data_IF_824623788807
#
_entry.id   IF_824623788807
#
_cell.length_a   1.000
_cell.length_b   1.000
_cell.length_c   1.000
_cell.angle_alpha   90.00
_cell.angle_beta   90.00
_cell.angle_gamma   90.00
#
_symmetry.space_group_name_H-M   'P 1'
#
loop_
_entity.id
_entity.type
_entity.pdbx_description
1 polymer ?
#
# COMPACT_ATOMS: atom_id res chain seq x y z
N UNK A 1 -71.02 66.54 -3.72
CA UNK A 1 -70.53 64.97 -4.12
C UNK A 1 -69.62 65.21 -5.47
N UNK A 2 -68.42 65.42 -4.84
CA UNK A 2 -67.31 65.08 -5.37
C UNK A 2 -66.03 66.01 -4.36
N UNK A 3 -64.81 65.85 -4.32
CA UNK A 3 -63.94 65.77 -3.35
C UNK A 3 -64.01 65.21 -1.93
N UNK A 4 -63.84 63.91 -1.92
CA UNK A 4 -63.44 62.82 -0.85
C UNK A 4 -63.14 61.60 -0.99
N UNK A 5 -62.42 61.55 -2.17
CA UNK A 5 -61.97 60.44 -2.92
C UNK A 5 -60.25 59.80 -2.90
N UNK A 6 -60.16 61.40 -2.88
CA UNK A 6 -58.29 61.30 -3.15
C UNK A 6 -57.18 60.92 -2.18
N UNK A 7 -57.78 61.22 -0.62
CA UNK A 7 -57.24 61.50 0.63
C UNK A 7 -56.45 60.09 0.85
N UNK A 8 -56.97 58.92 0.39
CA UNK A 8 -56.51 57.63 0.96
C UNK A 8 -56.41 56.84 0.11
N UNK A 9 -55.54 57.21 -1.34
CA UNK A 9 -54.83 56.00 -2.30
C UNK A 9 -53.51 57.07 -1.98
N UNK A 10 -53.10 57.92 -1.41
CA UNK A 10 -51.76 58.59 -1.37
C UNK A 10 -51.03 58.03 0.03
N UNK A 11 -51.58 57.15 1.04
CA UNK A 11 -51.19 56.32 2.17
C UNK A 11 -51.21 55.18 1.69
N UNK A 12 -50.76 54.45 0.59
CA UNK A 12 -50.38 52.81 0.09
C UNK A 12 -49.20 52.71 -0.62
N UNK A 13 -49.01 53.45 -1.11
CA UNK A 13 -47.54 53.42 -2.06
C UNK A 13 -46.53 54.44 -1.66
N UNK A 14 -45.96 53.80 -0.09
CA UNK A 14 -44.90 54.31 0.37
C UNK A 14 -44.13 53.52 0.80
N UNK A 15 -44.32 52.14 1.01
CA UNK A 15 -43.53 51.12 0.98
C UNK A 15 -43.33 50.20 0.11
N UNK A 16 -43.11 49.99 -0.76
CA UNK A 16 -42.21 49.46 -1.85
C UNK A 16 -40.58 50.06 -1.62
N UNK A 17 -39.88 49.30 -0.88
CA UNK A 17 -38.13 49.52 -0.87
C UNK A 17 -38.14 48.94 -2.05
N UNK A 18 -37.31 49.73 -2.42
CA UNK A 18 -36.81 49.67 -3.85
C UNK A 18 -35.52 48.50 -3.29
N UNK A 19 -35.68 47.44 -4.38
CA UNK A 19 -34.85 46.43 -4.44
C UNK A 19 -33.69 46.91 -5.21
N UNK A 20 -32.89 47.38 -4.97
CA UNK A 20 -31.59 47.61 -4.84
C UNK A 20 -30.90 46.76 -6.34
N UNK A 21 -30.29 47.22 -7.21
CA UNK A 21 -29.71 46.66 -8.54
C UNK A 21 -28.48 45.87 -8.10
N UNK A 22 -28.62 44.63 -8.61
CA UNK A 22 -27.28 43.30 -8.34
C UNK A 22 -26.06 44.32 -8.26
N UNK A 23 -25.47 43.96 -7.60
CA UNK A 23 -24.07 43.94 -7.83
C UNK A 23 -23.56 43.01 -8.61
N UNK A 24 -22.90 43.65 -10.21
CA UNK A 24 -22.15 43.13 -10.76
C UNK A 24 -20.63 42.53 -10.36
N UNK A 25 -19.91 41.40 -10.58
CA UNK A 25 -18.88 40.63 -10.27
C UNK A 25 -17.61 41.53 -10.90
N UNK A 26 -16.34 41.91 -9.83
CA UNK A 26 -16.05 42.93 -10.25
C UNK A 26 -15.18 42.17 -11.36
N UNK A 27 -14.07 42.60 -12.28
CA UNK A 27 -13.35 41.96 -13.65
C UNK A 27 -12.20 41.70 -12.53
N UNK A 28 -11.69 41.82 -11.74
CA UNK A 28 -10.53 41.39 -11.09
C UNK A 28 -10.98 41.58 -9.19
N UNK A 29 -10.85 40.41 -8.78
CA UNK A 29 -10.41 40.20 -7.45
C UNK A 29 -9.94 40.59 -6.49
N UNK A 30 -9.82 40.96 -5.56
CA UNK A 30 -9.09 41.27 -4.22
C UNK A 30 -9.49 40.88 -2.84
N UNK A 31 -8.57 39.89 -2.95
CA UNK A 31 -8.89 39.03 -2.14
C UNK A 31 -8.84 39.77 0.07
N UNK A 32 -7.60 40.96 -0.33
CA UNK A 32 -7.46 41.58 0.88
C UNK A 32 -9.15 42.31 1.61
N UNK A 33 -9.75 42.72 0.59
CA UNK A 33 -11.12 43.14 1.25
C UNK A 33 -12.11 42.24 1.41
N UNK A 34 -11.76 40.78 1.42
CA UNK A 34 -13.08 39.77 1.79
C UNK A 34 -13.18 39.63 3.14
N UNK A 35 -14.46 39.55 3.74
CA UNK A 35 -14.87 39.02 5.28
C UNK A 35 -14.15 38.19 5.26
N UNK A 36 -13.84 37.94 7.11
CA UNK A 36 -13.55 36.94 7.35
C UNK A 36 -14.67 36.15 8.29
N UNK A 37 -15.74 35.87 8.02
CA UNK A 37 -16.54 35.34 8.46
C UNK A 37 -16.56 34.28 9.57
N UNK A 38 -16.73 33.94 10.90
CA UNK A 38 -17.33 32.83 11.59
C UNK A 38 -18.34 31.93 10.90
N UNK A 39 -17.80 30.63 10.06
CA UNK A 39 -18.70 29.67 9.41
C UNK A 39 -18.52 28.12 9.62
N UNK A 40 -19.11 28.04 10.77
CA UNK A 40 -19.54 26.82 11.85
C UNK A 40 -20.25 25.54 10.20
N UNK A 41 -20.66 25.82 9.31
CA UNK A 41 -21.30 25.28 8.43
C UNK A 41 -19.86 24.71 7.59
N UNK A 42 -18.71 25.55 7.45
CA UNK A 42 -17.65 25.35 6.46
C UNK A 42 -17.39 26.93 5.41
N UNK A 43 -16.35 26.69 5.08
CA UNK A 43 -16.48 28.02 3.92
C UNK A 43 -16.57 27.53 2.32
N UNK A 44 -17.30 27.93 1.42
CA UNK A 44 -17.03 28.12 -0.01
C UNK A 44 -17.35 29.54 -0.87
N UNK A 45 -16.53 29.48 -2.04
CA UNK A 45 -16.61 30.69 -2.92
C UNK A 45 -17.75 31.45 -2.97
N UNK A 46 -17.39 33.07 -2.99
CA UNK A 46 -18.87 33.67 -3.26
C UNK A 46 -19.29 33.17 -5.09
N UNK A 47 -20.15 33.93 -4.91
CA UNK A 47 -20.76 33.47 -6.60
C UNK A 47 -19.54 34.46 -7.76
N UNK A 48 -18.72 34.98 -7.28
CA UNK A 48 -18.12 35.73 -7.91
C UNK A 48 -16.45 34.93 -8.05
N UNK A 49 -16.36 33.71 -6.97
CA UNK A 49 -15.57 33.23 -6.92
C UNK A 49 -13.97 33.96 -6.60
N UNK A 50 -14.61 34.83 -5.46
CA UNK A 50 -13.17 35.88 -5.21
C UNK A 50 -13.64 35.59 -4.00
N UNK A 51 -14.54 35.55 -2.81
CA UNK A 51 -14.28 35.48 -1.18
C UNK A 51 -14.76 34.26 -0.82
N UNK A 52 -14.46 33.79 0.62
CA UNK A 52 -14.80 32.63 1.47
C UNK A 52 -15.85 33.26 2.24
N UNK A 53 -17.23 32.38 1.88
CA UNK A 53 -18.20 33.30 2.57
C UNK A 53 -19.28 31.50 3.11
N UNK A 54 -19.88 32.06 4.34
CA UNK A 54 -20.09 30.62 5.02
C UNK A 54 -21.11 30.02 4.27
N UNK A 55 -20.65 28.75 4.09
CA UNK A 55 -21.24 27.67 3.49
C UNK A 55 -22.88 27.38 3.90
N UNK A 56 -24.00 26.86 3.04
CA UNK A 56 -25.54 26.51 3.54
C UNK A 56 -25.28 25.60 4.64
N UNK A 57 -25.82 25.75 5.68
CA UNK A 57 -25.93 24.74 6.64
C UNK A 57 -27.13 23.46 6.80
N UNK A 58 -26.80 22.60 7.16
CA UNK A 58 -28.05 21.81 6.97
C UNK A 58 -29.69 21.75 6.98
N UNK A 59 -30.53 21.95 6.49
CA UNK A 59 -31.40 22.69 6.59
C UNK A 59 -31.91 23.42 5.62
N UNK A 60 -30.33 24.03 5.61
CA UNK A 60 -31.09 25.66 4.50
C UNK A 60 -30.97 25.02 2.65
N UNK A 61 -31.70 25.90 2.25
CA UNK A 61 -31.65 26.08 1.01
C UNK A 61 -30.79 25.85 -0.07
N UNK A 62 -30.69 25.08 -0.89
CA UNK A 62 -29.66 24.81 -2.14
C UNK A 62 -30.40 24.12 -3.72
N UNK A 63 -29.55 24.33 -4.70
CA UNK A 63 -30.22 23.71 -6.01
C UNK A 63 -30.38 24.72 -6.58
N UNK A 64 -30.99 26.20 -6.42
CA UNK A 64 -31.07 27.27 -7.07
C UNK A 64 -29.97 28.09 -7.77
N UNK A 65 -30.14 28.94 -8.87
CA UNK A 65 -28.87 29.77 -9.34
C UNK A 65 -28.21 31.06 -8.59
N UNK A 66 -29.10 31.19 -7.39
CA UNK A 66 -28.83 32.07 -6.10
C UNK A 66 -28.55 31.74 -4.85
N UNK A 67 -28.24 30.16 -4.82
CA UNK A 67 -28.62 29.47 -3.35
C UNK A 67 -26.92 28.85 -3.24
N UNK A 68 -25.98 29.43 -2.04
CA UNK A 68 -24.74 29.02 -2.02
C UNK A 68 -24.78 27.75 -1.98
N UNK A 69 -23.66 26.82 -2.15
CA UNK A 69 -23.21 25.35 -2.08
C UNK A 69 -23.00 25.01 -0.30
N UNK A 70 -24.16 23.20 -0.33
CA UNK A 70 -23.73 23.00 0.81
C UNK A 70 -22.06 22.60 1.65
N UNK A 71 -22.26 23.04 2.81
CA UNK A 71 -21.14 22.67 3.48
C UNK A 71 -20.96 21.84 3.67
N UNK A 72 -19.40 21.06 3.93
CA UNK A 72 -18.70 20.10 4.07
C UNK A 72 -19.07 18.77 4.42
N UNK A 73 -19.73 17.58 3.76
CA UNK A 73 -20.45 16.37 4.06
C UNK A 73 -21.71 16.80 3.89
N UNK A 74 -22.07 17.64 3.88
CA UNK A 74 -23.68 17.99 2.99
C UNK A 74 -24.02 17.58 1.51
N UNK A 75 -24.90 17.45 1.68
CA UNK A 75 -25.28 16.83 -0.25
C UNK A 75 -26.94 17.30 -0.64
N UNK A 76 -26.88 18.23 -1.48
CA UNK A 76 -28.35 19.34 -2.00
C UNK A 76 -29.29 17.85 -2.31
N UNK A 77 -30.12 17.75 -1.50
CA UNK A 77 -31.28 16.70 -1.72
C UNK A 77 -32.33 17.58 -2.29
N UNK A 78 -33.11 17.05 -3.57
CA UNK A 78 -34.88 17.75 -3.86
C UNK A 78 -35.87 16.53 -3.18
N UNK A 79 -36.64 16.85 -2.56
CA UNK A 79 -38.08 16.22 -2.67
C UNK A 79 -38.61 15.06 -3.61
N UNK A 80 -38.89 14.15 -3.81
CA UNK A 80 -38.47 12.63 -4.52
C UNK A 80 -40.25 13.60 -5.52
N UNK A 81 -39.81 13.14 -7.16
CA UNK A 81 -40.58 13.60 -7.49
C UNK A 81 -40.49 15.11 -8.50
N UNK A 82 -40.24 15.89 -8.08
CA UNK A 82 -39.81 17.15 -8.74
C UNK A 82 -38.72 18.01 -8.66
N UNK A 83 -37.66 17.75 -10.13
CA UNK A 83 -36.91 18.55 -10.25
C UNK A 83 -36.08 19.91 -10.30
N UNK A 84 -37.87 20.87 -10.47
CA UNK A 84 -37.47 22.08 -9.99
C UNK A 84 -37.98 22.68 -9.05
N UNK A 85 -37.87 21.41 -7.72
CA UNK A 85 -38.64 22.40 -6.32
C UNK A 85 -37.21 22.54 -5.18
N UNK A 86 -37.46 23.65 -4.77
CA UNK A 86 -36.64 23.94 -3.68
C UNK A 86 -35.61 22.84 -3.19
N UNK A 87 -34.24 22.24 -3.07
CA UNK A 87 -33.36 21.89 -2.97
C UNK A 87 -33.31 22.08 -1.21
N UNK A 88 -32.86 20.83 -0.48
CA UNK A 88 -32.49 21.40 1.15
C UNK A 88 -30.87 19.95 1.32
N UNK A 89 -30.55 21.06 1.76
CA UNK A 89 -28.89 20.73 2.43
C UNK A 89 -29.07 19.56 3.31
N UNK A 90 -28.86 18.35 3.03
CA UNK A 90 -28.75 17.34 3.93
C UNK A 90 -27.45 16.33 4.49
N UNK A 91 -26.85 16.23 5.31
CA UNK A 91 -25.74 15.46 5.65
C UNK A 91 -26.20 14.03 4.66
N UNK A 92 -25.29 13.63 4.63
CA UNK A 92 -24.86 12.14 3.51
C UNK A 92 -24.98 10.84 4.61
N UNK A 93 -24.75 11.52 6.02
CA UNK A 93 -24.76 10.43 7.12
C UNK A 93 -26.05 10.88 8.12
N UNK A 94 -27.68 9.91 8.28
CA UNK A 94 -28.49 10.68 8.73
C UNK A 94 -28.29 9.90 10.44
N UNK A 95 -27.25 9.36 10.73
CA UNK A 95 -27.39 8.33 11.67
C UNK A 95 -27.07 9.76 13.05
N UNK A 96 -27.56 9.19 14.03
CA UNK A 96 -27.03 10.16 15.35
C UNK A 96 -25.58 9.28 15.80
N UNK A 97 -24.54 10.68 16.37
CA UNK A 97 -23.38 10.67 16.80
C UNK A 97 -23.17 11.08 18.03
N UNK A 98 -22.26 10.37 19.30
CA UNK A 98 -22.32 10.74 20.19
C UNK A 98 -20.88 11.78 20.24
N UNK A 99 -20.80 12.85 20.96
CA UNK A 99 -19.78 13.82 20.76
C UNK A 99 -18.86 13.49 22.01
N UNK A 100 -17.33 13.70 21.70
CA UNK A 100 -16.28 14.36 23.06
C UNK A 100 -16.93 14.87 23.74
N UNK A 101 -17.76 15.36 24.05
CA UNK A 101 -18.61 16.70 25.00
C UNK A 101 -19.59 15.98 25.50
N UNK A 102 -19.73 14.76 25.36
CA UNK A 102 -21.31 13.95 25.86
C UNK A 102 -22.34 14.10 25.04
N UNK A 103 -22.28 15.57 23.89
CA UNK A 103 -23.42 15.87 23.18
C UNK A 103 -23.83 14.32 22.28
N UNK A 104 -25.28 14.17 22.02
CA UNK A 104 -26.17 13.81 20.88
C UNK A 104 -26.62 14.45 19.84
N UNK A 105 -25.42 14.32 18.98
CA UNK A 105 -25.51 15.06 17.35
C UNK A 105 -26.62 14.47 16.43
N UNK A 106 -27.85 14.98 15.82
CA UNK A 106 -28.32 13.95 15.22
C UNK A 106 -27.86 13.41 13.88
N UNK A 107 -26.15 14.49 13.35
CA UNK A 107 -25.73 13.23 12.52
C UNK A 107 -24.28 13.58 12.40
N UNK A 108 -22.88 13.26 12.00
CA UNK A 108 -21.92 13.89 11.68
C UNK A 108 -21.73 15.02 11.09
N UNK A 109 -22.20 15.54 10.37
CA UNK A 109 -22.08 16.54 9.74
C UNK A 109 -22.39 17.87 11.00
N UNK A 110 -23.77 17.95 12.01
CA UNK A 110 -24.10 18.60 13.05
C UNK A 110 -22.85 18.54 14.03
N UNK A 111 -21.98 17.63 14.34
CA UNK A 111 -20.98 17.70 15.18
C UNK A 111 -19.96 18.21 14.84
N UNK A 112 -19.28 17.57 13.29
CA UNK A 112 -18.40 18.62 12.55
C UNK A 112 -18.50 20.26 12.99
N UNK A 113 -20.11 20.76 12.61
CA UNK A 113 -20.49 22.28 12.47
C UNK A 113 -19.84 22.70 14.32
N UNK A 114 -20.47 21.81 15.04
CA UNK A 114 -20.51 22.27 16.65
C UNK A 114 -18.36 22.44 16.90
N UNK A 115 -18.06 21.62 16.47
CA UNK A 115 -16.32 21.31 16.56
C UNK A 115 -15.66 22.73 15.67
N UNK A 116 -15.96 22.83 14.79
CA UNK A 116 -15.78 24.45 14.02
C UNK A 116 -16.06 25.77 14.92
N UNK A 117 -17.41 25.71 15.48
CA UNK A 117 -18.13 26.50 16.39
C UNK A 117 -16.91 26.48 17.62
N UNK A 118 -17.02 25.41 17.94
CA UNK A 118 -16.14 25.36 19.41
C UNK A 118 -14.66 26.01 19.32
N UNK A 119 -13.76 25.54 18.13
CA UNK A 119 -12.42 26.07 18.09
C UNK A 119 -12.39 27.23 17.42
N UNK A 120 -13.30 28.10 16.68
CA UNK A 120 -13.47 29.31 16.56
C UNK A 120 -13.88 29.72 17.63
N UNK A 121 -14.32 29.66 18.55
CA UNK A 121 -14.59 30.23 20.36
C UNK A 121 -13.31 30.07 21.16
N UNK A 122 -12.18 29.18 20.53
CA UNK A 122 -11.05 29.03 21.48
C UNK A 122 -11.05 27.91 22.39
N UNK A 123 -12.34 26.96 22.53
CA UNK A 123 -12.59 25.85 23.10
C UNK A 123 -12.48 24.68 22.60
N UNK A 124 -12.12 23.73 23.55
CA UNK A 124 -11.87 22.38 23.46
C UNK A 124 -12.34 21.87 21.73
N UNK A 125 -11.46 20.97 21.27
CA UNK A 125 -12.28 20.46 20.29
C UNK A 125 -13.34 19.18 20.34
N UNK A 126 -14.67 19.16 19.52
CA UNK A 126 -15.29 18.35 19.93
C UNK A 126 -15.29 16.99 18.72
N UNK A 127 -14.80 16.11 19.14
CA UNK A 127 -14.62 14.33 18.11
C UNK A 127 -15.70 13.50 18.04
N UNK A 128 -16.07 12.84 17.06
CA UNK A 128 -16.92 12.18 17.24
C UNK A 128 -16.25 11.19 18.44
N UNK A 129 -17.07 10.75 19.53
CA UNK A 129 -16.52 9.65 20.68
C UNK A 129 -17.02 8.38 19.56
N UNK A 130 -19.03 7.96 19.37
CA UNK A 130 -18.65 7.31 18.86
C UNK A 130 -20.18 7.10 17.94
N UNK A 131 -20.45 6.03 17.42
CA UNK A 131 -21.88 6.01 16.48
C UNK A 131 -23.06 5.49 17.40
N UNK A 132 -24.34 6.51 17.50
CA UNK A 132 -25.51 6.40 18.01
C UNK A 132 -25.51 7.55 19.12
N UNK A 133 -26.60 7.72 19.72
CA UNK A 133 -26.72 8.84 20.67
C UNK A 133 -25.95 8.49 21.69
N UNK A 134 -25.82 9.89 22.58
CA UNK A 134 -25.18 9.42 24.02
C UNK A 134 -26.14 9.04 25.13
N UNK A 135 -25.69 8.10 25.45
CA UNK A 135 -26.43 7.52 27.12
C UNK A 135 -26.77 8.83 27.91
N UNK A 136 -28.18 9.10 27.89
CA UNK A 136 -28.95 9.71 28.76
C UNK A 136 -29.11 9.38 30.39
N UNK A 137 -28.40 9.08 31.08
CA UNK A 137 -28.74 8.81 32.45
C UNK A 137 -27.85 9.39 33.43
N UNK A 138 -28.70 9.96 34.07
CA UNK A 138 -28.08 10.57 35.64
C UNK A 138 -26.81 10.46 36.42
N UNK A 139 -25.53 9.76 36.14
CA UNK A 139 -25.17 9.15 37.08
C UNK A 139 -24.02 7.90 35.84
N UNK A 140 -23.86 8.37 34.69
CA UNK A 140 -23.26 7.28 33.97
C UNK A 140 -22.67 8.50 32.90
N UNK A 141 -21.23 9.12 33.14
CA UNK A 141 -20.37 9.43 32.46
C UNK A 141 -20.31 8.64 31.10
N UNK A 142 -19.15 9.28 29.97
CA UNK A 142 -19.13 8.65 28.59
C UNK A 142 -19.03 6.96 28.66
N UNK A 143 -19.50 5.95 28.67
CA UNK A 143 -19.49 4.43 28.71
C UNK A 143 -18.37 4.06 29.03
N UNK A 144 -18.16 3.69 30.77
CA UNK A 144 -17.31 3.93 31.35
C UNK A 144 -15.66 4.60 30.95
N UNK A 145 -15.48 5.66 30.91
CA UNK A 145 -13.94 6.60 31.04
C UNK A 145 -13.18 5.60 31.72
N UNK A 146 -13.90 4.98 33.20
CA UNK A 146 -12.73 4.44 33.89
C UNK A 146 -13.19 2.82 34.03
N UNK A 147 -13.60 2.48 33.01
CA UNK A 147 -13.55 0.84 33.10
C UNK A 147 -12.05 0.42 32.50
N UNK A 148 -11.31 -0.20 32.89
CA UNK A 148 -9.84 -0.81 32.64
C UNK A 148 -9.59 -0.95 30.97
N UNK A 149 -10.97 -1.63 30.22
CA UNK A 149 -11.01 -1.97 29.07
C UNK A 149 -11.07 -0.54 28.47
N UNK A 150 -11.64 0.47 28.36
CA UNK A 150 -11.40 1.15 27.25
C UNK A 150 -10.06 2.16 27.38
N UNK A 151 -9.97 2.03 28.89
CA UNK A 151 -8.50 2.94 29.17
C UNK A 151 -7.02 2.27 28.94
N UNK A 152 -7.07 0.50 29.05
CA UNK A 152 -6.09 0.08 28.64
C UNK A 152 -5.82 -0.60 27.01
N UNK A 153 -6.45 -0.52 26.64
CA UNK A 153 -6.93 -1.77 25.29
C UNK A 153 -5.57 -1.10 24.07
N UNK A 154 -4.91 0.01 24.53
CA UNK A 154 -3.89 0.37 23.59
C UNK A 154 -3.48 -0.85 22.12
N UNK A 155 -3.45 -1.78 22.53
CA UNK A 155 -3.20 -2.99 21.29
C UNK A 155 -4.38 -3.01 20.23
N UNK A 156 -5.20 -3.30 21.13
CA UNK A 156 -6.87 -2.87 20.07
C UNK A 156 -6.77 -1.53 19.23
N UNK A 157 -6.32 -0.81 19.90
CA UNK A 157 -6.47 0.96 19.19
C UNK A 157 -5.53 0.59 17.93
N UNK A 158 -4.03 0.45 18.28
CA UNK A 158 -3.01 -0.19 17.10
C UNK A 158 -3.13 -1.11 16.49
N UNK A 159 -4.47 -1.92 16.68
CA UNK A 159 -4.49 -3.02 15.29
C UNK A 159 -6.06 -2.60 14.57
N UNK A 160 -7.05 -1.50 15.04
CA UNK A 160 -7.73 -0.70 14.11
C UNK A 160 -7.11 0.24 12.82
N UNK A 161 -6.14 0.57 13.82
CA UNK A 161 -5.60 1.64 13.08
C UNK A 161 -4.58 1.13 11.72
N UNK A 162 -4.84 0.38 12.07
CA UNK A 162 -3.24 -0.65 10.83
C UNK A 162 -3.73 -1.06 10.10
N UNK A 163 -4.46 -2.25 10.52
CA UNK A 163 -5.43 -3.16 9.87
C UNK A 163 -5.97 -2.95 8.29
N UNK A 164 -6.12 -1.72 8.12
CA UNK A 164 -7.01 -1.93 6.22
C UNK A 164 -5.47 -1.64 5.93
N UNK A 165 -4.13 -1.46 6.03
CA UNK A 165 -3.67 -1.48 5.39
C UNK A 165 -1.89 -2.47 4.93
N UNK A 166 -2.90 -3.34 5.96
CA UNK A 166 -2.30 -4.77 5.85
C UNK A 166 -2.60 -5.93 4.87
N UNK A 167 -2.17 -6.49 4.19
CA UNK A 167 -2.78 -7.32 2.68
C UNK A 167 -2.08 -8.84 2.91
N UNK A 168 -3.03 -9.70 2.38
CA UNK A 168 -2.60 -11.37 2.24
C UNK A 168 -2.01 -10.79 0.42
N UNK A 169 -0.97 -11.83 0.48
CA UNK A 169 -0.61 -12.45 -0.37
C UNK A 169 -0.09 -14.02 -0.90
N UNK A 170 -0.63 -14.19 -1.89
CA UNK A 170 -0.41 -15.11 -2.94
C UNK A 170 0.04 -15.24 -4.06
N UNK A 171 0.97 -16.66 -4.21
CA UNK A 171 1.78 -16.48 -5.43
C UNK A 171 1.46 -18.15 -6.06
N UNK A 172 0.56 -18.21 -7.32
CA UNK A 172 0.22 -18.99 -7.70
C UNK A 172 0.65 -19.44 -9.28
N UNK A 173 1.14 -20.66 -9.43
CA UNK A 173 0.72 -21.47 -10.80
C UNK A 173 -0.23 -21.57 -11.56
N UNK A 174 -0.29 -20.79 -12.42
CA UNK A 174 -1.10 -20.95 -13.59
C UNK A 174 -1.18 -22.03 -14.25
N UNK A 175 -1.89 -23.19 -14.17
CA UNK A 175 -1.31 -24.39 -15.52
C UNK A 175 -1.65 -24.54 -16.83
N UNK A 176 -0.91 -24.32 -17.89
CA UNK A 176 -1.12 -24.06 -19.33
C UNK A 176 -2.44 -24.91 -19.80
N UNK A 177 -2.05 -26.06 -19.17
CA UNK A 177 -3.13 -27.17 -19.88
C UNK A 177 -4.33 -27.19 -19.26
N UNK A 178 -4.67 -27.26 -17.80
CA UNK A 178 -5.65 -27.50 -17.35
C UNK A 178 -6.64 -26.23 -16.49
N UNK A 179 -5.93 -24.97 -17.10
CA UNK A 179 -5.91 -23.53 -15.95
C UNK A 179 -6.65 -23.88 -14.72
N UNK A 180 -5.86 -24.74 -13.78
CA UNK A 180 -5.77 -24.52 -12.51
C UNK A 180 -4.52 -23.81 -11.87
N UNK A 181 -5.12 -23.20 -10.82
CA UNK A 181 -4.00 -22.30 -10.17
C UNK A 181 -3.25 -23.31 -9.23
N UNK A 182 -2.57 -23.60 -8.98
CA UNK A 182 -2.13 -24.35 -7.72
C UNK A 182 -0.92 -23.24 -6.71
N UNK A 183 -1.43 -22.73 -5.82
CA UNK A 183 -0.84 -21.65 -4.73
C UNK A 183 0.25 -22.38 -4.45
N UNK A 184 1.57 -21.74 -4.83
CA UNK A 184 3.32 -21.83 -4.31
C UNK A 184 3.85 -21.45 -3.44
N UNK A 185 3.03 -19.88 -2.99
CA UNK A 185 3.54 -19.19 -1.40
C UNK A 185 2.53 -18.57 -1.15
N UNK A 186 2.46 -18.36 0.09
CA UNK A 186 1.43 -17.66 0.94
C UNK A 186 2.09 -16.56 1.67
N UNK A 187 1.05 -15.49 2.54
CA UNK A 187 1.96 -14.80 2.75
C UNK A 187 1.16 -13.23 3.42
N UNK A 188 2.17 -12.47 4.03
CA UNK A 188 1.35 -11.49 4.47
C UNK A 188 2.29 -9.81 3.64
N UNK A 189 1.39 -8.75 3.91
CA UNK A 189 2.56 -7.69 3.21
C UNK A 189 1.62 -6.40 4.38
N UNK A 190 2.24 -5.50 3.62
CA UNK A 190 1.81 -3.81 4.32
C UNK A 190 1.38 -2.72 2.95
N UNK A 191 0.82 -2.06 2.59
CA UNK A 191 0.77 -0.84 2.24
C UNK A 191 1.59 0.37 2.61
N UNK A 192 3.09 0.74 1.50
CA UNK A 192 3.55 1.54 1.83
C UNK A 192 3.21 2.85 1.33
N UNK A 193 2.59 2.96 -0.14
CA UNK A 193 1.84 4.16 -0.55
C UNK A 193 0.58 3.91 -0.76
N UNK A 194 0.01 5.02 -0.97
CA UNK A 194 -1.64 5.81 -1.15
C UNK A 194 -1.67 5.19 -2.63
N UNK A 195 -0.70 4.89 -3.58
CA UNK A 195 -0.58 4.31 -5.21
C UNK A 195 -0.86 3.08 -5.13
N UNK A 196 -0.26 2.49 -4.31
CA UNK A 196 -0.21 0.70 -4.42
C UNK A 196 0.80 0.34 -3.86
N UNK A 197 2.19 0.59 -2.98
CA UNK A 197 3.07 0.00 -3.42
C UNK A 197 3.28 -0.53 -1.55
N UNK A 198 3.43 -1.97 -1.85
CA UNK A 198 3.68 -2.94 -0.59
C UNK A 198 5.00 -3.84 -0.49
N UNK A 199 5.31 -3.58 0.39
CA UNK A 199 6.20 -4.37 0.99
C UNK A 199 5.91 -5.58 1.40
N UNK A 200 6.72 -6.68 1.40
CA UNK A 200 6.72 -7.87 1.94
C UNK A 200 8.43 -8.59 2.25
N UNK A 201 8.07 -10.35 2.48
CA UNK A 201 10.06 -10.61 2.24
C UNK A 201 9.58 -11.54 0.84
N UNK A 202 10.68 -11.46 0.78
CA UNK A 202 11.47 -12.02 -0.38
C UNK A 202 10.73 -13.28 -0.66
N UNK A 203 11.05 -14.44 0.31
CA UNK A 203 10.73 -15.59 0.29
C UNK A 203 9.00 -15.58 0.18
N UNK A 204 8.23 -14.73 0.39
CA UNK A 204 6.31 -14.64 0.20
C UNK A 204 6.49 -14.69 -1.26
N UNK A 205 7.17 -13.84 -2.31
CA UNK A 205 6.55 -14.00 -3.62
C UNK A 205 7.63 -14.53 -4.26
N UNK A 206 8.80 -15.10 -3.91
CA UNK A 206 9.40 -16.53 -4.86
C UNK A 206 9.09 -17.87 -4.40
N UNK A 207 9.31 -18.57 -5.21
CA UNK A 207 9.29 -19.93 -5.03
C UNK A 207 10.31 -20.53 -5.91
N UNK A 208 10.88 -21.64 -4.67
CA UNK A 208 12.33 -22.39 -5.35
C UNK A 208 11.27 -23.59 -6.59
N UNK A 209 10.24 -23.94 -6.64
CA UNK A 209 9.64 -25.01 -7.61
C UNK A 209 9.83 -24.65 -9.05
N UNK A 210 10.44 -25.44 -9.33
CA UNK A 210 11.00 -25.39 -11.19
C UNK A 210 9.66 -26.16 -11.50
N UNK A 211 8.52 -25.67 -11.86
CA UNK A 211 7.62 -26.19 -12.44
C UNK A 211 6.69 -25.15 -14.04
N UNK A 212 6.76 -25.85 -15.07
CA UNK A 212 6.35 -24.95 -15.95
C UNK A 212 4.83 -24.64 -15.99
N UNK A 213 4.80 -22.90 -15.85
CA UNK A 213 3.50 -22.36 -15.96
C UNK A 213 4.45 -20.44 -15.70
N UNK A 214 3.16 -19.83 -15.92
CA UNK A 214 3.27 -18.58 -15.39
C UNK A 214 2.94 -17.97 -14.25
N UNK A 215 3.77 -17.58 -13.66
CA UNK A 215 3.42 -17.29 -12.33
C UNK A 215 2.92 -16.18 -11.97
N UNK A 216 1.83 -16.51 -11.40
CA UNK A 216 0.90 -14.66 -10.63
C UNK A 216 1.18 -14.45 -9.33
N UNK A 217 1.01 -13.05 -8.91
CA UNK A 217 0.66 -12.81 -7.92
C UNK A 217 -0.46 -12.01 -7.74
N UNK A 218 -1.20 -12.39 -6.69
CA UNK A 218 -2.25 -11.69 -5.98
C UNK A 218 -2.12 -10.81 -4.99
N UNK A 219 -3.08 -9.57 -4.22
CA UNK A 219 -2.93 -8.85 -3.26
C UNK A 219 -4.50 -8.88 -3.28
N UNK A 220 -4.89 -9.29 -1.73
CA UNK A 220 -5.94 -9.29 -0.86
C UNK A 220 -6.54 -8.23 -0.23
N UNK A 221 -6.87 -6.77 -0.07
CA UNK A 221 -6.88 -6.11 0.64
C UNK A 221 -8.33 -6.84 2.27
N UNK A 222 -8.10 -5.97 3.36
CA UNK A 222 -8.82 -6.20 3.80
C UNK A 222 -10.14 -5.76 3.88
N UNK A 223 -10.81 -5.08 3.06
CA UNK A 223 -11.93 -4.84 2.09
C UNK A 223 -12.40 -6.09 1.11
N UNK A 224 -11.39 -7.16 0.99
CA UNK A 224 -11.82 -8.69 0.19
C UNK A 224 -11.42 -8.15 -1.34
N UNK A 225 -10.85 -7.03 -1.36
CA UNK A 225 -10.61 -6.62 -2.53
C UNK A 225 -9.79 -7.34 -3.20
N UNK A 226 -9.35 -7.77 -4.24
CA UNK A 226 -8.19 -8.87 -4.74
C UNK A 226 -7.49 -8.15 -6.28
N UNK A 227 -6.32 -8.13 -6.19
CA UNK A 227 -5.57 -7.20 -7.14
C UNK A 227 -4.50 -7.97 -7.99
N UNK A 228 -4.01 -8.13 -9.10
CA UNK A 228 -3.13 -8.61 -9.69
C UNK A 228 -1.93 -7.45 -9.30
N UNK A 229 -0.35 -8.31 -8.79
CA UNK A 229 0.69 -7.66 -8.70
C UNK A 229 1.95 -7.73 -9.29
N UNK A 230 2.66 -6.98 -9.57
CA UNK A 230 3.62 -7.11 -10.17
C UNK A 230 5.12 -7.00 -9.04
N UNK A 231 6.19 -7.65 -9.34
CA UNK A 231 6.97 -7.59 -7.96
C UNK A 231 8.06 -6.48 -8.98
N UNK A 232 8.59 -5.24 -8.58
CA UNK A 232 9.24 -4.32 -8.26
C UNK A 232 10.19 -4.31 -8.22
N UNK A 233 10.60 -4.78 -7.05
CA UNK A 233 12.19 -4.99 -6.52
C UNK A 233 12.58 -5.75 -5.87
N UNK A 234 13.55 -6.50 -5.72
CA UNK A 234 13.95 -7.44 -4.26
C UNK A 234 15.09 -7.78 -4.19
N UNK A 235 15.50 -8.31 -3.18
CA UNK A 235 16.58 -8.48 -2.49
C UNK A 235 16.38 -9.87 -1.52
N UNK A 236 16.98 -11.07 -1.87
CA UNK A 236 16.89 -12.11 -1.75
C UNK A 236 17.92 -12.45 -0.34
N UNK A 237 18.89 -11.16 -0.34
CA UNK A 237 20.21 -11.08 0.79
C UNK A 237 19.54 -10.91 2.15
N UNK A 238 18.69 -9.75 1.65
CA UNK A 238 18.32 -8.95 3.09
C UNK A 238 16.47 -9.36 3.48
N UNK A 239 16.35 -10.77 2.59
CA UNK A 239 14.63 -11.13 2.34
C UNK A 239 13.68 -9.92 2.44
N UNK A 240 13.75 -9.37 1.58
CA UNK A 240 12.83 -8.10 1.40
C UNK A 240 12.93 -7.68 -0.21
N UNK A 241 11.03 -7.56 -0.32
CA UNK A 241 10.52 -7.45 -1.57
C UNK A 241 10.08 -6.20 -1.49
N UNK A 242 9.46 -5.29 -2.93
CA UNK A 242 8.03 -4.71 -3.20
C UNK A 242 7.31 -5.61 -4.26
N UNK A 243 6.38 -5.05 -3.91
CA UNK A 243 5.70 -5.56 -5.46
C UNK A 243 4.11 -3.86 -5.71
N UNK A 244 3.84 -4.13 -6.80
CA UNK A 244 3.29 -2.95 -6.91
C UNK A 244 1.97 -3.91 -7.31
N UNK A 245 0.11 -2.62 -7.26
CA UNK A 245 -0.86 -3.05 -7.51
C UNK A 245 -1.37 -1.69 -8.21
N UNK A 246 -2.45 -1.78 -9.08
CA UNK A 246 -3.32 -0.59 -9.33
C UNK A 246 -4.33 -0.29 -8.87
N UNK A 247 -4.81 0.23 -7.84
CA UNK A 247 -5.76 0.39 -7.26
C UNK A 247 -6.53 1.28 -8.12
N UNK A 248 -7.83 1.32 -8.21
CA UNK A 248 -9.04 2.43 -8.58
C UNK A 248 -9.02 3.59 -7.50
N UNK A 249 -8.58 3.48 -5.98
CA UNK A 249 -9.21 4.10 -5.08
C UNK A 249 -7.53 4.49 -4.26
N UNK A 250 -7.40 5.67 -3.63
CA UNK A 250 -6.31 5.81 -2.88
C UNK A 250 -6.60 4.33 -1.85
N UNK A 251 -5.75 3.72 -1.43
CA UNK A 251 -4.64 2.49 -0.42
C UNK A 251 -4.90 3.51 1.24
N UNK A 252 -5.07 2.61 2.20
CA UNK A 252 -4.60 3.20 3.59
C UNK A 252 -2.85 2.68 3.44
N UNK A 253 -2.21 3.37 4.00
CA UNK A 253 -0.88 3.47 4.22
C UNK A 253 -0.20 3.12 5.21
N UNK A 254 0.62 2.76 5.71
CA UNK A 254 1.60 3.03 6.53
C UNK A 254 2.90 3.55 6.73
N UNK A 255 3.28 4.39 7.62
CA UNK A 255 4.39 5.14 7.78
C UNK A 255 5.85 4.19 8.47
N UNK A 256 6.84 4.37 7.66
CA UNK A 256 7.79 3.62 8.71
C UNK A 256 8.56 4.21 9.42
N UNK A 257 9.21 3.60 10.61
CA UNK A 257 9.26 4.78 12.04
C UNK A 257 10.50 4.22 11.75
N UNK A 258 11.54 4.53 13.07
CA UNK A 258 13.22 4.40 13.02
C UNK A 258 13.08 3.17 14.03
N UNK A 259 13.81 2.05 13.19
CA UNK A 259 14.22 1.11 14.13
C UNK A 259 15.33 1.33 14.99
N UNK A 260 16.78 2.09 14.47
CA UNK A 260 16.88 2.41 15.44
C UNK A 260 17.26 2.91 16.75
N UNK A 261 15.93 3.34 17.18
CA UNK A 261 15.39 4.33 18.38
C UNK A 261 14.44 3.06 19.09
N UNK A 262 14.67 2.14 18.66
CA UNK A 262 13.63 0.92 19.20
C UNK A 262 14.73 0.75 20.59
N UNK A 263 13.52 0.57 21.96
CA UNK A 263 14.29 0.42 23.35
C UNK A 263 13.79 -1.15 23.52
N UNK A 264 14.52 -1.93 24.17
CA UNK A 264 13.94 -3.07 24.70
C UNK A 264 13.42 -3.09 25.88
N UNK A 265 12.41 -3.77 26.07
CA UNK A 265 11.01 -3.74 26.60
C UNK A 265 9.58 -3.14 25.72
N UNK A 266 10.04 -2.16 24.65
CA UNK A 266 9.09 -1.42 23.93
C UNK A 266 7.74 -2.78 23.55
N UNK A 267 6.55 -2.55 23.87
CA UNK A 267 5.41 -2.97 23.39
C UNK A 267 5.38 -2.60 21.70
N UNK A 268 4.97 -4.50 20.94
CA UNK A 268 5.19 -4.28 19.64
C UNK A 268 4.02 -5.08 19.49
N UNK A 269 3.38 -5.12 18.08
CA UNK A 269 2.35 -5.64 17.43
C UNK A 269 2.43 -6.26 16.01
N UNK A 270 2.69 -7.84 15.82
CA UNK A 270 3.20 -8.10 14.71
C UNK A 270 1.81 -8.34 13.94
N UNK A 271 1.66 -8.06 12.86
CA UNK A 271 0.42 -8.25 12.23
C UNK A 271 0.39 -8.93 10.85
N UNK A 272 -0.62 -9.94 10.60
CA UNK A 272 -0.50 -9.91 8.97
C UNK A 272 -1.98 -10.84 8.55
N UNK A 273 -2.59 -11.04 7.66
CA UNK A 273 -3.78 -12.11 6.75
C UNK A 273 -3.34 -13.56 6.26
N UNK A 274 -3.28 -13.91 7.32
CA UNK A 274 -3.13 -15.29 6.77
C UNK A 274 -3.80 -16.10 5.46
N UNK A 275 -5.40 -15.20 5.83
CA UNK A 275 -6.49 -15.48 4.66
C UNK A 275 -7.24 -14.29 4.82
N UNK A 276 -8.06 -14.49 3.17
CA UNK A 276 -8.72 -13.42 2.95
C UNK A 276 -9.67 -13.14 4.08
N UNK A 277 -9.48 -11.65 4.21
CA UNK A 277 -10.08 -10.94 5.73
C UNK A 277 -10.01 -11.52 7.20
N UNK A 278 -8.95 -12.42 7.24
CA UNK A 278 -9.05 -12.22 9.09
C UNK A 278 -7.61 -12.25 9.43
N UNK A 279 -7.42 -11.08 9.96
CA UNK A 279 -6.06 -10.84 10.29
C UNK A 279 -5.70 -11.69 12.06
N UNK A 280 -4.43 -12.15 11.38
CA UNK A 280 -3.77 -13.11 12.52
C UNK A 280 -2.73 -11.49 13.33
N UNK A 281 -3.03 -11.81 14.58
CA UNK A 281 -2.34 -10.44 15.03
C UNK A 281 -1.71 -10.94 16.58
N UNK A 282 -0.49 -10.82 16.70
CA UNK A 282 -0.17 -11.34 17.98
C UNK A 282 0.63 -10.00 18.31
N UNK A 283 1.51 -9.94 19.86
CA UNK A 283 1.75 -8.92 20.23
C UNK A 283 2.64 -9.47 21.13
N UNK A 284 3.75 -8.59 21.73
CA UNK A 284 4.98 -8.78 22.23
C UNK A 284 5.90 -7.80 22.60
N UNK A 285 7.01 -7.46 23.34
CA UNK A 285 8.25 -6.54 23.29
C UNK A 285 8.93 -6.57 22.51
N UNK A 286 9.56 -5.65 22.21
CA UNK A 286 11.25 -6.02 21.59
C UNK A 286 11.99 -6.71 22.98
N UNK A 287 13.13 -7.47 22.20
CA UNK A 287 13.69 -8.29 23.45
C UNK A 287 15.05 -7.27 23.53
N UNK A 288 15.58 -7.46 21.86
CA UNK A 288 16.89 -6.24 21.55
C UNK A 288 16.44 -5.79 19.84
N UNK A 289 17.09 -4.20 20.13
CA UNK A 289 16.81 -4.00 18.96
C UNK A 289 17.90 -4.37 17.67
N UNK A 290 18.80 -4.34 17.89
CA UNK A 290 19.58 -5.36 16.89
C UNK A 290 20.61 -6.26 17.53
N UNK A 291 20.19 -7.66 17.33
CA UNK A 291 21.17 -8.76 17.09
C UNK A 291 21.23 -9.48 15.67
N UNK A 292 22.98 -9.37 16.13
CA UNK A 292 23.80 -9.52 14.72
C UNK A 292 23.45 -11.37 14.24
N UNK A 293 23.05 -11.49 13.34
CA UNK A 293 22.27 -12.51 12.13
C UNK A 293 23.31 -13.49 12.96
N UNK A 294 24.44 -13.58 12.41
CA UNK A 294 26.20 -14.46 12.81
C UNK A 294 25.67 -15.45 14.20
N UNK A 295 25.08 -14.50 15.38
CA UNK A 295 24.56 -15.37 16.40
C UNK A 295 23.63 -16.06 16.04
N UNK A 296 22.86 -15.55 15.53
CA UNK A 296 21.64 -16.99 15.10
C UNK A 296 21.65 -18.14 14.10
N UNK A 297 23.56 -18.15 14.05
CA UNK A 297 24.16 -19.18 13.31
C UNK A 297 23.80 -18.96 11.53
N UNK A 298 23.19 -17.85 11.22
CA UNK A 298 23.14 -17.91 9.88
C UNK A 298 24.92 -17.14 9.28
N UNK A 299 25.60 -18.14 8.87
CA UNK A 299 27.02 -18.03 8.50
C UNK A 299 27.19 -16.67 7.37
N UNK A 300 26.05 -16.34 6.37
CA UNK A 300 26.24 -15.21 5.61
C UNK A 300 25.64 -13.84 6.05
N UNK A 301 24.97 -13.92 6.91
CA UNK A 301 24.24 -12.46 7.17
C UNK A 301 25.37 -11.19 8.13
N UNK A 302 25.55 -10.72 7.38
CA UNK A 302 26.04 -9.01 7.93
C UNK A 302 24.59 -8.37 8.18
N UNK A 303 23.80 -9.01 9.01
CA UNK A 303 22.11 -8.37 9.00
C UNK A 303 21.78 -8.26 10.66
N UNK A 304 21.94 -7.25 11.04
CA UNK A 304 20.92 -6.75 12.38
C UNK A 304 19.54 -7.46 12.52
N UNK A 305 18.89 -7.86 13.10
CA UNK A 305 17.03 -8.31 13.45
C UNK A 305 16.88 -7.77 14.32
N UNK A 306 15.61 -7.36 14.75
CA UNK A 306 15.06 -7.08 15.66
C UNK A 306 14.49 -8.62 16.34
N UNK A 307 14.73 -8.38 17.49
CA UNK A 307 13.95 -9.73 18.51
C UNK A 307 12.78 -9.77 18.79
N UNK A 308 12.21 -10.06 19.01
CA UNK A 308 10.50 -10.01 19.50
C UNK A 308 10.32 -11.26 20.30
N UNK A 309 9.26 -11.54 21.37
CA UNK A 309 8.50 -12.52 22.18
C UNK A 309 7.55 -12.91 21.43
N UNK A 310 6.67 -11.32 20.87
CA UNK A 310 5.38 -11.41 19.69
C UNK A 310 5.74 -12.46 18.68
N UNK A 311 4.53 -13.54 18.65
CA UNK A 311 4.84 -14.83 17.76
C UNK A 311 4.86 -14.37 16.26
N UNK A 312 5.56 -14.83 15.74
CA UNK A 312 5.69 -15.02 14.06
C UNK A 312 5.39 -16.13 13.91
N UNK A 313 4.33 -16.64 12.41
CA UNK A 313 4.04 -17.47 11.87
C UNK A 313 3.58 -16.96 10.48
N UNK A 314 3.93 -18.06 9.77
CA UNK A 314 3.08 -18.24 8.38
C UNK A 314 2.11 -17.15 8.12
N UNK A 315 1.22 -16.92 8.97
CA UNK A 315 0.03 -16.24 8.75
C UNK A 315 0.41 -14.38 8.89
N UNK A 316 1.41 -14.30 9.79
CA UNK A 316 1.67 -13.09 9.70
C UNK A 316 3.42 -12.41 9.12
N UNK A 317 4.16 -13.63 8.79
CA UNK A 317 5.32 -13.72 7.78
C UNK A 317 5.12 -12.94 6.75
N UNK A 318 5.87 -11.48 6.39
CA UNK A 318 6.00 -10.98 5.79
C UNK A 318 4.89 -9.45 5.78
N UNK A 319 4.11 -9.77 6.94
CA UNK A 319 3.02 -8.59 7.20
C UNK A 319 4.52 -7.61 8.21
N UNK A 320 3.93 -6.77 8.76
CA UNK A 320 4.68 -5.66 9.71
C UNK A 320 4.39 -5.75 10.86
N UNK A 321 5.75 -5.80 11.52
CA UNK A 321 5.97 -5.06 13.12
C UNK A 321 5.40 -4.21 13.55
N UNK A 322 4.57 -3.58 14.35
CA UNK A 322 4.23 -2.27 14.51
C UNK A 322 4.40 -1.60 15.86
N UNK A 323 5.31 -0.33 16.06
CA UNK A 323 5.04 0.19 17.59
C UNK A 323 3.84 0.63 18.15
N UNK A 324 3.59 1.02 19.28
CA UNK A 324 2.15 1.36 19.61
C UNK A 324 2.01 3.26 19.08
N UNK A 325 2.41 3.64 18.07
CA UNK A 325 1.82 4.76 17.08
C UNK A 325 1.74 4.39 15.81
N UNK A 326 1.97 2.73 15.77
CA UNK A 326 1.13 2.54 14.30
C UNK A 326 2.51 2.73 13.71
N UNK A 327 3.74 2.85 13.38
CA UNK A 327 4.95 2.81 12.45
C UNK A 327 5.69 1.53 12.40
N UNK A 328 5.96 1.47 11.40
CA UNK A 328 6.44 0.02 11.23
C UNK A 328 7.51 0.16 11.21
N UNK A 329 7.82 -0.73 11.92
CA UNK A 329 9.18 -0.67 12.81
C UNK A 329 10.46 -2.07 12.29
N UNK A 330 9.62 -2.88 11.86
CA UNK A 330 9.75 -4.09 10.85
C UNK A 330 9.08 -4.84 10.12
N UNK A 331 9.63 -5.79 9.50
CA UNK A 331 8.89 -6.98 8.22
C UNK A 331 8.90 -8.22 9.92
N UNK A 332 7.95 -8.64 9.98
CA UNK A 332 8.20 -10.63 10.34
C UNK A 332 8.84 -11.30 9.67
N UNK A 333 9.42 -12.29 10.18
CA UNK A 333 10.33 -13.19 9.01
C UNK A 333 10.12 -14.66 9.55
N UNK A 334 11.03 -14.64 10.89
CA UNK A 334 11.04 -15.67 10.60
C UNK A 334 10.90 -16.28 12.73
N UNK A 335 10.48 -16.97 12.76
CA UNK A 335 10.26 -17.76 14.10
C UNK A 335 11.75 -19.14 14.18
N UNK A 336 12.37 -19.00 15.35
CA UNK A 336 13.66 -19.50 15.26
C UNK A 336 12.88 -20.78 16.93
N UNK A 337 12.55 -19.90 17.84
CA UNK A 337 11.75 -21.07 18.81
C UNK A 337 10.76 -20.16 19.68
N UNK A 338 10.15 -21.10 20.78
CA UNK A 338 8.88 -20.26 21.32
C UNK A 338 9.42 -18.92 22.28
N UNK A 339 9.15 -18.03 22.24
CA UNK A 339 9.13 -16.76 22.52
C UNK A 339 10.25 -15.94 22.43
N UNK A 340 11.31 -16.27 20.79
CA UNK A 340 12.26 -15.44 20.69
C UNK A 340 11.70 -16.19 18.26
N UNK A 341 11.37 -14.45 18.15
CA UNK A 341 10.96 -14.45 16.81
C UNK A 341 11.75 -13.02 15.89
N UNK A 342 11.62 -12.70 15.09
CA UNK A 342 12.36 -12.07 14.60
C UNK A 342 12.09 -11.21 13.13
N UNK A 343 12.07 -9.87 13.44
CA UNK A 343 12.28 -9.39 12.49
C UNK A 343 12.84 -8.42 11.64
N UNK A 344 12.80 -7.89 10.12
CA UNK A 344 13.79 -7.50 9.57
C UNK A 344 13.89 -5.80 9.66
N UNK A 345 14.42 -4.67 10.46
CA UNK A 345 14.63 -3.66 11.14
C UNK A 345 14.17 -2.61 10.28
N UNK A 346 13.12 -1.68 10.04
CA UNK A 346 12.64 -0.78 9.27
C UNK A 346 13.32 0.20 8.36
N UNK A 347 14.37 0.41 9.08
CA UNK A 347 16.31 1.10 8.77
C UNK A 347 16.32 0.41 7.77
N UNK A 348 16.28 -0.74 7.22
CA UNK A 348 16.96 -1.71 6.69
C UNK A 348 15.91 -1.81 5.10
N UNK A 349 14.70 -1.46 5.03
CA UNK A 349 13.66 -1.38 4.52
C UNK A 349 13.53 0.43 3.92
N UNK A 350 14.08 1.37 4.83
CA UNK A 350 14.38 2.87 4.23
C UNK A 350 15.48 2.67 2.90
N UNK A 351 16.53 1.85 3.67
CA UNK A 351 17.99 1.71 2.61
C UNK A 351 17.53 1.05 1.46
N UNK A 352 16.79 -0.05 1.03
CA UNK A 352 16.68 -0.90 0.30
C UNK A 352 15.93 -0.09 -0.58
N UNK A 353 14.80 0.52 0.13
CA UNK A 353 13.73 1.75 -0.54
C UNK A 353 14.87 2.79 -1.79
N UNK A 354 15.06 3.64 -0.80
CA UNK A 354 16.42 4.40 -1.51
C UNK A 354 17.26 3.78 -2.40
N UNK A 355 18.08 2.46 -2.25
CA UNK A 355 18.84 1.94 -3.36
C UNK A 355 18.24 1.42 -4.52
N UNK A 356 16.79 0.69 -4.40
CA UNK A 356 16.27 0.72 -5.80
C UNK A 356 15.50 2.03 -6.17
N UNK A 357 15.47 3.14 -6.01
CA UNK A 357 15.49 4.46 -6.41
C UNK A 357 16.20 4.98 -7.05
N UNK A 358 17.25 5.01 -6.00
CA UNK A 358 18.64 5.43 -6.91
C UNK A 358 19.07 4.39 -8.26
N UNK A 359 19.06 2.98 -8.16
CA UNK A 359 18.82 2.29 -9.29
C UNK A 359 18.01 2.47 -10.54
N UNK A 360 16.90 3.08 -10.27
CA UNK A 360 15.62 3.66 -11.12
C UNK A 360 16.33 5.15 -11.47
N UNK A 361 16.79 5.81 -11.07
CA UNK A 361 17.51 7.08 -11.92
C UNK A 361 18.59 6.90 -12.14
N UNK A 362 19.60 5.63 -11.83
CA UNK A 362 20.59 5.18 -12.95
C UNK A 362 20.11 4.67 -14.16
N UNK A 363 19.39 3.59 -14.37
CA UNK A 363 18.78 3.50 -15.25
C UNK A 363 18.54 3.96 -15.88
N UNK A 364 17.89 5.50 -15.51
CA UNK A 364 17.63 6.98 -16.61
C UNK A 364 18.88 7.16 -16.65
N UNK A 365 20.38 6.59 -16.32
CA UNK A 365 21.82 6.95 -16.86
C UNK A 365 21.85 5.63 -17.81
N UNK A 366 21.35 5.24 -18.59
CA UNK A 366 21.29 3.70 -19.43
C UNK A 366 22.60 2.89 -19.07
N UNK A 367 22.36 1.70 -18.24
CA UNK A 367 23.34 0.96 -18.23
C UNK A 367 22.87 0.03 -19.59
N UNK A 368 23.89 -0.24 -20.26
CA UNK A 368 23.65 -1.11 -21.53
C UNK A 368 23.59 -2.62 -20.64
N UNK A 369 22.93 -3.55 -20.55
CA UNK A 369 22.64 -4.82 -19.98
C UNK A 369 22.74 -5.46 -21.11
N UNK A 370 23.79 -6.69 -21.26
CA UNK A 370 23.61 -7.44 -22.67
C UNK A 370 22.75 -8.61 -21.92
N UNK A 371 21.78 -9.21 -22.75
CA UNK A 371 21.88 -10.61 -22.67
C UNK A 371 21.33 -11.79 -23.92
N UNK A 372 22.27 -12.96 -23.64
CA UNK A 372 21.97 -13.95 -25.03
C UNK A 372 20.02 -14.83 -24.34
N UNK A 373 19.52 -14.73 -23.17
CA UNK A 373 17.85 -15.50 -23.21
C UNK A 373 17.96 -16.32 -22.91
N UNK A 374 18.90 -17.00 -22.39
CA UNK A 374 18.61 -18.47 -21.71
C UNK A 374 18.29 -18.28 -20.22
N UNK A 375 17.37 -19.57 -19.36
CA UNK A 375 17.36 -19.78 -18.37
C UNK A 375 18.65 -20.96 -17.64
N UNK A 376 19.31 -20.75 -16.76
CA UNK A 376 20.22 -21.26 -16.76
C UNK A 376 19.88 -21.75 -14.95
N UNK A 377 20.90 -23.28 -14.73
CA UNK A 377 21.12 -23.87 -13.49
C UNK A 377 22.62 -24.30 -13.23
N UNK A 378 23.51 -23.67 -12.47
CA UNK A 378 24.39 -24.48 -11.97
C UNK A 378 24.79 -25.82 -12.00
N UNK A 379 25.49 -26.72 -12.42
CA UNK A 379 25.21 -28.08 -12.63
C UNK A 379 26.03 -28.44 -11.16
N UNK A 380 25.22 -29.07 -10.06
CA UNK A 380 26.30 -29.57 -9.01
C UNK A 380 26.25 -31.12 -8.80
N UNK A 381 26.85 -31.57 -8.37
CA UNK A 381 26.54 -33.12 -7.67
C UNK A 381 25.64 -33.54 -7.82
N UNK A 382 24.28 -32.92 -6.86
CA UNK A 382 23.08 -33.50 -6.51
C UNK A 382 22.32 -33.02 -8.51
N UNK A 383 22.49 -31.89 -8.45
CA UNK A 383 21.79 -31.94 -9.69
C UNK A 383 21.84 -32.74 -11.45
N UNK A 384 23.15 -32.95 -11.01
CA UNK A 384 23.86 -33.89 -12.30
C UNK A 384 23.14 -35.72 -11.64
N UNK A 385 23.51 -36.10 -10.62
CA UNK A 385 22.61 -37.29 -10.07
C UNK A 385 21.27 -37.33 -10.71
N UNK A 386 20.02 -36.30 -10.53
CA UNK A 386 19.07 -36.23 -10.73
C UNK A 386 18.75 -35.60 -12.13
N UNK A 387 18.88 -35.09 -12.47
CA UNK A 387 19.09 -35.12 -13.50
C UNK A 387 19.33 -36.60 -14.88
N UNK A 388 20.25 -36.87 -14.58
CA UNK A 388 20.58 -38.60 -14.94
C UNK A 388 19.73 -39.58 -14.65
N UNK A 389 18.90 -39.55 -13.31
CA UNK A 389 17.70 -40.08 -13.20
C UNK A 389 16.56 -39.89 -13.95
N UNK A 390 16.63 -38.86 -14.01
CA UNK A 390 15.56 -38.72 -14.75
C UNK A 390 15.78 -38.74 -16.57
N UNK A 391 17.36 -38.85 -17.21
CA UNK A 391 17.22 -38.66 -18.53
C UNK A 391 18.41 -39.88 -18.03
N UNK A 392 18.41 -41.35 -18.74
CA UNK A 392 19.54 -41.87 -18.70
C UNK A 392 20.85 -41.76 -19.94
N UNK A 393 20.33 -40.96 -20.77
CA UNK A 393 21.59 -40.44 -21.76
C UNK A 393 22.01 -38.95 -21.39
N UNK A 394 21.79 -38.97 -20.14
CA UNK A 394 22.17 -37.39 -19.62
C UNK A 394 23.90 -37.59 -19.76
N UNK A 395 24.72 -36.48 -20.40
CA UNK A 395 25.94 -36.81 -20.13
C UNK A 395 26.61 -36.49 -18.96
N UNK A 396 27.78 -37.50 -18.49
CA UNK A 396 28.48 -37.83 -17.39
C UNK A 396 29.63 -36.11 -17.68
N UNK A 397 29.22 -34.99 -16.65
CA UNK A 397 30.18 -33.88 -16.69
C UNK A 397 30.15 -33.53 -15.45
N UNK A 398 31.22 -33.20 -14.71
CA UNK A 398 31.85 -32.75 -13.18
C UNK A 398 31.35 -31.15 -13.20
N UNK A 399 30.71 -30.62 -14.02
CA UNK A 399 30.39 -29.46 -13.33
C UNK A 399 30.30 -28.56 -15.39
N UNK A 400 29.24 -27.46 -14.79
CA UNK A 400 29.08 -26.91 -16.23
C UNK A 400 27.71 -25.96 -15.58
N UNK A 401 27.03 -25.34 -16.73
CA UNK A 401 25.78 -24.89 -16.55
C UNK A 401 24.81 -25.65 -17.58
N UNK A 402 23.77 -25.59 -17.13
CA UNK A 402 22.66 -26.70 -17.38
C UNK A 402 21.92 -25.84 -18.36
N UNK A 403 20.87 -25.60 -19.39
CA UNK A 403 20.43 -24.82 -20.52
C UNK A 403 18.61 -25.24 -19.94
N UNK A 404 18.39 -24.78 -18.93
CA UNK A 404 16.85 -25.02 -18.93
C UNK A 404 15.93 -24.69 -19.70
N UNK A 405 16.21 -23.26 -20.18
CA UNK A 405 15.31 -22.76 -21.30
C UNK A 405 15.79 -21.69 -22.15
N UNK A 406 15.28 -21.47 -23.10
CA UNK A 406 15.64 -20.62 -24.08
C UNK A 406 14.72 -19.95 -24.50
N UNK A 407 14.66 -18.41 -24.14
CA UNK A 407 13.64 -17.80 -24.57
C UNK A 407 13.51 -17.40 -26.16
N UNK A 408 12.34 -17.15 -26.89
CA UNK A 408 11.85 -17.14 -27.96
C UNK A 408 12.50 -15.64 -28.53
N UNK A 409 13.38 -15.56 -29.14
CA UNK A 409 13.97 -14.79 -30.58
C UNK A 409 14.77 -14.02 -29.92
N UNK A 410 15.38 -14.88 -28.79
CA UNK A 410 16.98 -14.86 -28.12
C UNK A 410 18.37 -14.89 -28.64
N UNK A 411 19.33 -14.40 -28.84
CA UNK A 411 20.70 -14.52 -29.39
C UNK A 411 21.07 -15.92 -29.46
N UNK A 412 20.42 -16.68 -28.20
CA UNK A 412 20.87 -18.22 -27.72
C UNK A 412 19.61 -18.91 -28.93
N UNK A 413 18.27 -18.60 -28.85
CA UNK A 413 17.66 -19.39 -30.08
C UNK A 413 18.24 -19.39 -31.54
N UNK A 414 18.73 -17.85 -31.79
CA UNK A 414 19.17 -18.13 -32.81
C UNK A 414 20.41 -18.47 -33.51
N UNK A 415 20.66 -18.66 -31.91
CA UNK A 415 22.58 -19.04 -32.26
C UNK A 415 22.42 -21.19 -32.41
N UNK A 416 21.17 -21.25 -31.86
CA UNK A 416 21.27 -22.85 -32.17
C UNK A 416 21.09 -23.55 -30.73
N UNK A 417 21.45 -22.70 -29.65
CA UNK A 417 21.45 -23.62 -28.38
C UNK A 417 19.67 -23.37 -27.65
N UNK A 418 20.13 -24.77 -27.34
CA UNK A 418 18.34 -25.03 -26.76
C UNK A 418 18.53 -26.04 -25.30
N UNK A 419 17.34 -26.29 -25.02
CA UNK A 419 16.91 -26.49 -23.75
C UNK A 419 17.38 -28.34 -23.41
N UNK A 420 18.18 -28.41 -22.40
CA UNK A 420 18.76 -29.80 -22.58
C UNK A 420 20.58 -29.65 -22.33
N UNK A 421 20.86 -28.50 -23.09
CA UNK A 421 22.38 -28.46 -23.49
C UNK A 421 23.27 -28.36 -22.27
N UNK A 422 24.36 -28.41 -21.73
CA UNK A 422 24.93 -28.35 -21.08
C UNK A 422 26.48 -27.10 -21.70
N UNK A 423 26.88 -25.78 -20.91
CA UNK A 423 27.62 -25.34 -21.53
C UNK A 423 28.75 -25.48 -20.36
N UNK A 424 29.61 -26.22 -21.00
CA UNK A 424 30.99 -26.71 -20.23
C UNK A 424 32.13 -25.71 -20.42
N UNK A 425 32.18 -24.76 -21.46
CA UNK A 425 33.65 -23.83 -21.47
C UNK A 425 33.08 -22.45 -21.82
N UNK A 426 33.30 -21.15 -21.97
CA UNK A 426 33.16 -19.97 -21.88
C UNK A 426 34.35 -19.52 -22.96
N UNK A 427 34.76 -19.19 -23.93
CA UNK A 427 36.13 -18.27 -24.56
C UNK A 427 37.32 -19.20 -24.07
N UNK A 428 36.82 -21.05 -24.32
CA UNK A 428 37.99 -21.47 -24.01
C UNK A 428 38.51 -21.82 -21.99
N UNK A 429 37.52 -21.18 -21.12
CA UNK A 429 37.96 -21.50 -19.95
C UNK A 429 36.61 -21.51 -19.40
N UNK A 430 37.28 -23.12 -18.64
CA UNK A 430 35.81 -24.22 -18.11
C UNK A 430 35.44 -23.28 -17.09
N UNK A 431 33.75 -23.55 -17.04
CA UNK A 431 32.61 -22.90 -16.52
C UNK A 431 32.33 -23.44 -15.13
N UNK A 432 32.33 -23.05 -13.76
CA UNK A 432 31.75 -23.97 -12.60
C UNK A 432 30.89 -23.36 -12.33
N UNK A 433 30.34 -22.31 -12.57
CA UNK A 433 29.08 -21.46 -11.94
C UNK A 433 28.42 -20.50 -12.89
N UNK A 434 27.08 -20.30 -13.27
CA UNK A 434 26.07 -19.24 -13.46
C UNK A 434 27.00 -17.83 -13.16
N UNK A 435 27.42 -17.27 -12.28
CA UNK A 435 28.05 -16.16 -12.27
C UNK A 435 29.49 -16.14 -13.02
N UNK A 436 30.19 -17.23 -13.43
CA UNK A 436 30.98 -16.93 -14.93
C UNK A 436 30.56 -17.01 -16.19
N UNK A 437 29.32 -16.95 -16.22
CA UNK A 437 28.53 -16.42 -17.58
C UNK A 437 28.32 -15.31 -17.51
N UNK A 438 27.16 -14.74 -16.56
CA UNK A 438 27.61 -13.34 -16.30
C UNK A 438 28.46 -12.45 -16.27
N UNK A 439 29.26 -12.68 -15.81
CA UNK A 439 30.51 -11.88 -15.30
C UNK A 439 31.07 -11.63 -16.94
N UNK A 440 31.14 -12.88 -17.84
CA UNK A 440 31.56 -12.09 -19.60
C UNK A 440 30.74 -11.65 -19.83
N UNK A 441 28.87 -12.05 -19.78
CA UNK A 441 27.88 -10.73 -20.21
C UNK A 441 28.22 -9.53 -20.21
N UNK A 442 29.14 -8.86 -19.31
CA UNK A 442 29.17 -7.30 -18.87
C UNK A 442 30.55 -6.99 -19.73
N UNK A 443 31.12 -7.75 -20.40
CA UNK A 443 32.14 -7.60 -21.28
C UNK A 443 31.84 -7.67 -23.12
N UNK A 444 32.26 -6.58 -23.88
CA UNK A 444 31.79 -6.41 -25.50
C UNK A 444 32.61 -7.15 -26.07
N UNK A 445 31.78 -8.24 -25.90
CA UNK A 445 32.71 -9.86 -26.69
C UNK A 445 31.65 -10.03 -27.08
N UNK A 446 31.25 -11.05 -28.38
CA UNK A 446 31.15 -12.38 -28.81
C UNK A 446 31.47 -13.59 -27.61
N UNK A 447 30.72 -14.61 -27.11
CA UNK A 447 30.85 -15.81 -25.97
C UNK A 447 30.82 -16.57 -27.37
N UNK A 448 31.87 -17.44 -27.54
CA UNK A 448 32.49 -18.45 -27.38
C UNK A 448 31.88 -19.87 -26.74
N UNK A 449 30.62 -20.36 -27.11
CA UNK A 449 29.99 -21.22 -25.80
C UNK A 449 30.90 -22.94 -26.05
N UNK A 450 31.39 -23.26 -25.09
CA UNK A 450 31.62 -25.19 -25.76
C UNK A 450 30.39 -25.65 -25.28
N UNK A 451 29.43 -26.63 -25.75
CA UNK A 451 28.00 -27.20 -24.92
C UNK A 451 28.28 -28.49 -25.87
N UNK A 452 28.17 -29.36 -24.29
CA UNK A 452 27.84 -30.95 -24.58
C UNK A 452 25.95 -30.90 -24.82
N UNK A 453 25.95 -31.57 -25.91
CA UNK A 453 24.68 -32.06 -26.22
C UNK A 453 24.15 -33.32 -26.33
N UNK A 454 24.24 -33.97 -25.43
CA UNK A 454 24.32 -35.09 -25.22
C UNK A 454 25.90 -36.28 -25.55
N UNK A 455 26.16 -37.20 -26.35
CA UNK A 455 27.46 -37.41 -26.71
C UNK A 455 28.27 -36.62 -27.56
N UNK A 456 27.58 -35.36 -28.04
CA UNK A 456 28.45 -34.56 -29.00
C UNK A 456 28.90 -32.61 -27.74
N UNK A 457 30.10 -32.38 -28.49
CA UNK A 457 30.83 -31.55 -28.06
C UNK A 457 30.58 -30.45 -29.10
N UNK A 458 29.71 -29.48 -29.44
CA UNK A 458 29.30 -28.18 -29.77
C UNK A 458 30.14 -26.97 -29.61
N UNK A 459 30.58 -26.23 -30.59
CA UNK A 459 31.05 -24.51 -30.18
C UNK A 459 29.74 -24.11 -30.70
N UNK A 460 29.37 -23.05 -30.03
CA UNK A 460 28.42 -22.22 -30.75
C UNK A 460 28.85 -20.02 -30.38
N UNK A 461 29.36 -19.47 -31.36
CA UNK A 461 29.43 -18.09 -30.82
C UNK A 461 27.83 -17.10 -30.71
N UNK A 462 28.33 -17.02 -29.92
CA UNK A 462 26.69 -16.32 -29.59
C UNK A 462 26.95 -14.41 -28.94
N UNK A 463 26.08 -13.83 -30.15
CA UNK A 463 26.58 -12.64 -30.09
C UNK A 463 25.43 -11.99 -28.53
N UNK A 464 25.62 -11.63 -27.65
CA UNK A 464 24.47 -11.12 -26.70
C UNK A 464 24.25 -9.75 -27.22
N UNK A 465 22.81 -9.74 -27.61
CA UNK A 465 21.79 -8.31 -27.48
C UNK A 465 21.64 -7.76 -26.56
N UNK A 466 21.79 -6.45 -26.94
CA UNK A 466 22.13 -5.16 -25.76
C UNK A 466 20.46 -4.96 -25.23
N UNK A 467 19.84 -4.57 -24.22
CA UNK A 467 18.40 -4.30 -24.04
C UNK A 467 18.99 -2.60 -23.45
N UNK A 468 17.94 -2.01 -23.34
CA UNK A 468 17.96 -0.56 -23.35
C UNK A 468 16.72 -0.45 -22.66
N UNK A 469 17.09 0.14 -21.04
CA UNK A 469 16.26 0.15 -20.33
C UNK A 469 15.28 1.31 -20.05
#
# INVERSE_FOLDING_TARGET
MQIFAFAAIALWIQHFVAAEPRPKCPSRCDVSKCPSPSCPSGYVPDRCNCCLVCAQGEGSSCGRKEDLPCGDGLECKHPAGKRLSKGVCQCKQSYKVCGSDGKTYGNVCRLKAANRKALQQGLTSVTQAHKGPCDVSPGTGPLHPNSPRYKFNFIADVVEKIAPAVVHIELFLRHPLFGRNVPLSSGSGFVLSETGLIVTNAHVVTSTTSMSGQQQLKVQLHNGDVYEATIKDIDKKSDIATIKVNPQKKLPALSLGHSADLRPGEFVVAIGSPFALQNTVTTGIVSTAQRDGKELGLRDSDMDYIQTDAIINYGNSGGPLVNLDGEVIGINTLKVTAGISFAIPSDRIKRFLTESLNKKNQEVKGIKKRFIGIRMLTITPTLAEELKQQNPDFPAVSGGIYVHEVLPNSPAQKGGIKAGDIIVKLNGRALTSTGDLQEALMEDTGLLLEVRRGNDDLLFNIEPDVIMH
#
